data_IF_019179988029
#
_entry.id   IF_019179988029
#
_cell.length_a   1.000
_cell.length_b   1.000
_cell.length_c   1.000
_cell.angle_alpha   90.00
_cell.angle_beta   90.00
_cell.angle_gamma   90.00
#
_symmetry.space_group_name_H-M   'P 1'
#
loop_
_entity.id
_entity.type
_entity.pdbx_description
1 polymer ?
#
# COMPACT_ATOMS: atom_id res chain seq x y z
N UNK A 1 3.80 10.65 21.42
CA UNK A 1 5.14 10.25 20.59
C UNK A 1 5.50 11.57 20.20
N UNK A 2 7.19 11.25 20.54
CA UNK A 2 8.21 12.07 19.74
C UNK A 2 8.84 11.53 18.38
N UNK A 3 8.25 11.33 17.27
CA UNK A 3 8.63 10.95 16.03
C UNK A 3 9.07 12.25 15.30
N UNK A 4 9.84 12.25 14.96
CA UNK A 4 10.71 13.50 13.90
C UNK A 4 11.25 12.73 12.25
N UNK A 5 10.11 12.94 11.52
CA UNK A 5 10.87 12.66 10.35
C UNK A 5 11.65 12.66 9.79
N UNK A 6 12.41 13.96 9.95
CA UNK A 6 13.61 14.34 9.72
C UNK A 6 14.55 13.66 10.04
N UNK A 7 14.60 12.44 11.18
CA UNK A 7 15.50 12.04 11.63
C UNK A 7 15.25 10.10 10.64
N UNK A 8 14.04 9.99 10.33
CA UNK A 8 13.96 8.80 9.48
C UNK A 8 14.51 8.13 8.06
N UNK A 9 15.20 7.64 7.94
CA UNK A 9 15.77 7.06 6.55
C UNK A 9 15.89 5.91 6.10
N UNK A 10 15.76 5.41 5.04
CA UNK A 10 16.02 4.33 4.39
C UNK A 10 17.08 3.58 4.77
N UNK A 11 17.26 2.19 4.62
CA UNK A 11 18.04 1.69 5.24
C UNK A 11 18.91 1.20 3.64
N UNK A 12 20.37 1.12 3.02
CA UNK A 12 20.74 0.62 1.90
C UNK A 12 20.93 -0.87 2.08
N UNK A 13 19.56 -1.39 1.42
CA UNK A 13 19.25 -2.20 1.39
C UNK A 13 18.84 -2.74 -0.34
N UNK A 14 18.53 -3.94 -0.80
CA UNK A 14 17.76 -4.18 -2.07
C UNK A 14 16.79 -4.62 -1.71
N UNK A 15 15.64 -4.77 -2.64
CA UNK A 15 14.27 -4.76 -1.91
C UNK A 15 13.83 -4.93 -0.63
N UNK A 16 13.41 -3.66 -0.57
CA UNK A 16 13.03 -3.34 0.60
C UNK A 16 11.70 -2.96 0.76
N UNK A 17 10.74 -3.46 1.89
CA UNK A 17 9.50 -3.27 1.90
C UNK A 17 9.65 -2.46 3.38
N UNK A 18 8.67 -1.47 3.17
CA UNK A 18 7.87 -0.38 4.34
C UNK A 18 7.05 -0.67 4.44
N UNK A 19 6.56 -0.99 5.97
CA UNK A 19 4.77 -0.91 6.76
C UNK A 19 5.10 0.14 7.24
N UNK A 20 3.76 0.65 7.34
CA UNK A 20 3.21 2.21 7.57
C UNK A 20 2.63 1.01 8.87
N UNK A 21 2.14 2.11 9.57
CA UNK A 21 1.12 2.16 11.10
C UNK A 21 0.19 2.36 10.69
N UNK A 22 -1.16 2.01 10.64
CA UNK A 22 -2.26 2.34 10.80
C UNK A 22 -2.54 2.50 8.86
N UNK A 23 -3.80 3.61 8.87
CA UNK A 23 -3.92 4.11 7.56
C UNK A 23 -2.92 5.71 7.42
N UNK A 24 -3.41 5.60 6.12
CA UNK A 24 -2.80 7.04 5.25
C UNK A 24 -2.51 8.13 6.34
N UNK A 25 -3.76 8.72 7.09
CA UNK A 25 -4.31 10.01 7.60
C UNK A 25 -3.97 9.60 8.68
N UNK A 26 -3.20 8.51 9.62
CA UNK A 26 -2.97 8.62 10.93
C UNK A 26 -1.89 9.41 11.55
N UNK A 27 -2.23 9.74 12.80
CA UNK A 27 -1.26 10.71 13.15
C UNK A 27 -0.10 10.17 13.34
N UNK A 28 0.95 10.63 12.49
CA UNK A 28 2.08 9.91 13.01
C UNK A 28 2.94 10.94 14.27
N UNK A 29 2.87 12.35 14.42
CA UNK A 29 2.70 13.27 15.66
C UNK A 29 2.19 14.55 15.63
N UNK A 30 2.17 15.13 16.41
CA UNK A 30 1.28 16.38 16.31
C UNK A 30 1.62 17.37 15.42
N UNK A 31 2.34 16.96 14.48
CA UNK A 31 2.11 17.92 13.06
C UNK A 31 2.50 17.29 12.14
N UNK A 32 2.66 16.12 11.95
CA UNK A 32 2.46 15.36 10.86
C UNK A 32 1.45 13.66 10.81
N UNK A 33 1.01 13.49 9.55
CA UNK A 33 0.37 12.30 9.39
C UNK A 33 1.21 11.12 8.43
N UNK A 34 1.21 9.61 9.11
CA UNK A 34 1.57 9.14 8.26
C UNK A 34 2.02 9.31 6.25
N UNK A 35 1.06 9.74 5.28
CA UNK A 35 1.29 10.22 4.61
C UNK A 35 2.47 10.95 4.00
N UNK A 36 2.71 12.32 5.45
CA UNK A 36 3.55 12.71 5.23
C UNK A 36 5.27 12.15 5.57
N UNK A 37 5.37 11.37 6.12
CA UNK A 37 6.24 10.04 6.16
C UNK A 37 6.52 10.00 4.50
N UNK A 38 5.42 8.99 4.70
CA UNK A 38 5.84 8.04 2.48
C UNK A 38 6.32 9.82 1.63
N UNK A 39 5.99 10.73 2.20
CA UNK A 39 5.81 11.87 1.12
C UNK A 39 7.66 12.47 1.44
N UNK A 40 7.90 12.48 2.41
CA UNK A 40 9.52 12.48 3.22
C UNK A 40 10.28 11.59 2.30
N UNK A 41 9.72 10.23 2.22
CA UNK A 41 11.05 8.93 2.08
C UNK A 41 10.71 8.83 0.78
N UNK A 42 9.54 9.93 0.00
CA UNK A 42 9.80 9.27 -1.54
C UNK A 42 9.84 8.44 -2.06
N UNK A 43 8.94 7.39 -1.43
CA UNK A 43 8.55 5.87 -1.80
C UNK A 43 7.18 5.90 -2.18
N UNK A 44 6.76 4.89 -3.47
CA UNK A 44 5.83 4.51 -4.01
C UNK A 44 5.12 3.77 -2.92
N UNK A 45 3.48 3.60 -2.98
CA UNK A 45 2.61 2.80 -2.18
C UNK A 45 2.17 2.04 -3.15
N UNK A 46 2.00 0.62 -2.15
CA UNK A 46 0.94 -0.69 -3.19
C UNK A 46 -0.04 -0.24 -1.34
N UNK A 47 -1.80 0.23 -1.58
CA UNK A 47 -2.64 0.34 -0.67
C UNK A 47 -3.12 -1.24 -0.61
N UNK A 48 -3.68 -1.43 0.73
CA UNK A 48 -3.86 -2.77 0.60
C UNK A 48 -5.19 -2.13 1.84
N UNK A 49 -6.59 -2.99 0.97
CA UNK A 49 -7.82 -2.49 0.98
C UNK A 49 -8.31 -4.12 1.53
N UNK A 50 -9.12 -3.91 2.84
CA UNK A 50 -10.11 -5.09 3.72
C UNK A 50 -11.22 -5.23 2.82
N UNK A 51 -11.64 -6.58 1.82
CA UNK A 51 -12.73 -6.97 1.41
C UNK A 51 -13.97 -7.01 2.33
N UNK A 52 -14.22 -5.42 2.21
CA UNK A 52 -16.30 -5.25 3.45
C UNK A 52 -16.98 -5.01 2.44
N UNK A 53 -18.11 -4.61 3.24
CA UNK A 53 -18.68 -3.39 2.96
C UNK A 53 -17.92 -1.90 3.30
N UNK A 54 -18.14 -1.19 2.71
CA UNK A 54 -17.66 0.15 2.10
C UNK A 54 -15.85 0.28 1.90
N UNK A 55 -15.02 -1.40 1.52
CA UNK A 55 -14.37 -0.54 1.19
C UNK A 55 -13.61 0.18 -0.43
N UNK A 56 -14.78 0.01 -1.15
CA UNK A 56 -14.71 0.94 -2.41
C UNK A 56 -14.24 2.36 -1.76
N UNK A 57 -15.37 3.35 -1.08
CA UNK A 57 -15.19 4.17 -0.54
C UNK A 57 -13.64 4.46 0.27
N UNK A 58 -13.37 3.53 1.17
CA UNK A 58 -12.36 4.05 1.72
C UNK A 58 -10.90 3.41 1.08
N UNK A 59 -10.85 2.73 -0.25
CA UNK A 59 -10.06 2.71 -1.00
C UNK A 59 -10.02 4.26 -1.40
N UNK A 60 -10.87 4.18 -2.20
CA UNK A 60 -11.12 5.81 -2.53
C UNK A 60 -10.67 6.95 -1.83
N UNK A 61 -11.09 7.21 -1.03
CA UNK A 61 -10.61 8.22 -0.08
C UNK A 61 -9.33 7.98 0.37
N UNK A 62 -8.80 7.07 0.85
CA UNK A 62 -7.07 6.80 0.29
C UNK A 62 -6.75 7.29 -0.89
N UNK A 63 -7.06 6.74 -1.89
CA UNK A 63 -6.22 7.05 -2.99
C UNK A 63 -6.29 8.58 -3.16
N UNK A 64 -7.47 9.44 -3.28
CA UNK A 64 -7.40 10.99 -3.13
C UNK A 64 -6.41 11.47 -2.20
N UNK A 65 -5.84 11.07 -0.96
CA UNK A 65 -5.83 11.69 -0.05
C UNK A 65 -4.38 11.51 -0.44
N UNK A 66 -3.55 10.41 -1.06
CA UNK A 66 -2.29 10.15 -1.25
C UNK A 66 -2.08 10.54 -3.16
N UNK A 67 -3.01 10.58 -3.84
CA UNK A 67 -2.81 11.77 -4.69
C UNK A 67 -2.70 13.24 -4.32
N UNK A 68 -3.47 13.90 -3.95
CA UNK A 68 -3.63 14.96 -3.42
C UNK A 68 -2.14 15.81 -2.99
N UNK A 69 -1.60 14.72 -2.18
CA UNK A 69 -0.01 14.99 -1.80
C UNK A 69 1.12 14.53 -2.44
N UNK A 70 0.95 14.07 -4.20
CA UNK A 70 1.69 13.41 -5.06
C UNK A 70 2.46 12.15 -4.46
N UNK A 71 1.55 11.87 -4.34
CA UNK A 71 2.44 10.11 -3.56
C UNK A 71 2.21 9.37 -4.67
N UNK A 72 3.10 8.66 -5.54
CA UNK A 72 2.72 7.61 -6.56
C UNK A 72 2.34 6.43 -6.17
N UNK A 73 1.16 5.74 -6.26
CA UNK A 73 0.71 4.80 -6.18
C UNK A 73 0.33 3.69 -7.27
N UNK A 74 1.37 2.29 -6.89
CA UNK A 74 1.75 1.32 -7.87
C UNK A 74 0.16 0.54 -8.18
N UNK A 75 -0.51 0.61 -7.47
CA UNK A 75 -1.78 -0.30 -7.25
C UNK A 75 -2.36 -0.65 -5.99
N UNK A 76 -3.36 -1.27 -6.22
CA UNK A 76 -4.43 -1.59 -4.81
C UNK A 76 -4.04 -3.24 -4.81
N UNK A 77 -3.68 -3.32 -3.36
CA UNK A 77 -3.95 -5.10 -2.93
C UNK A 77 -5.42 -5.24 -2.52
N UNK A 78 -6.29 -6.26 -2.79
CA UNK A 78 -7.49 -6.45 -1.47
C UNK A 78 -7.19 -8.18 -0.95
N UNK A 79 -7.34 -7.64 0.16
CA UNK A 79 -7.38 -8.73 1.19
C UNK A 79 -8.89 -9.37 1.83
N UNK A 80 -9.50 -10.32 1.36
CA UNK A 80 -10.68 -10.56 1.93
C UNK A 80 -11.41 -11.13 1.22
N UNK A 81 -12.74 -11.68 0.99
CA UNK A 81 -13.38 -13.08 -0.17
C UNK A 81 -13.42 -11.95 -1.71
N UNK A 82 -12.92 -12.93 -2.33
CA UNK A 82 -12.97 -12.33 -3.91
C UNK A 82 -14.07 -11.63 -3.92
N UNK A 83 -13.95 -10.40 -4.96
CA UNK A 83 -15.35 -9.87 -5.43
C UNK A 83 -15.10 -8.92 -6.46
N UNK A 84 -15.27 -9.50 -7.19
CA UNK A 84 -14.99 -8.26 -8.88
C UNK A 84 -15.62 -7.33 -9.22
N UNK A 85 -16.67 -7.12 -8.70
CA UNK A 85 -17.28 -5.58 -8.99
C UNK A 85 -16.47 -4.65 -7.74
N UNK A 86 -16.09 -5.18 -6.78
CA UNK A 86 -15.33 -3.94 -5.74
C UNK A 86 -13.99 -3.82 -6.49
N UNK A 87 -13.26 -4.91 -7.00
CA UNK A 87 -12.31 -4.83 -8.12
C UNK A 87 -12.37 -3.74 -9.20
N UNK A 88 -13.00 -3.86 -9.62
CA UNK A 88 -13.53 -3.39 -11.21
C UNK A 88 -13.87 -1.71 -10.66
N UNK A 89 -14.44 -1.56 -9.58
CA UNK A 89 -14.65 -0.25 -9.35
C UNK A 89 -13.90 0.39 -8.73
N UNK A 90 -12.97 -0.04 -8.03
CA UNK A 90 -11.45 0.28 -7.28
C UNK A 90 -10.82 1.01 -8.66
N UNK A 91 -10.49 0.17 -9.84
CA UNK A 91 -9.50 0.21 -10.63
C UNK A 91 -10.08 1.45 -11.83
N UNK A 92 -11.39 1.20 -12.62
CA UNK A 92 -12.53 2.65 -12.77
C UNK A 92 -12.20 3.54 -12.03
N UNK A 93 -12.58 3.41 -10.72
CA UNK A 93 -12.81 5.19 -9.97
C UNK A 93 -11.59 5.36 -9.24
N UNK A 94 -10.36 4.43 -8.84
CA UNK A 94 -9.14 4.84 -8.30
C UNK A 94 -8.07 5.00 -9.62
N UNK A 95 -8.43 5.01 -10.84
CA UNK A 95 -7.02 4.88 -11.55
C UNK A 95 -6.26 4.50 -11.61
N UNK A 96 -6.00 3.23 -10.57
CA UNK A 96 -5.03 2.11 -10.03
C UNK A 96 -5.44 0.93 -10.78
N UNK A 97 -4.33 0.13 -11.08
CA UNK A 97 -4.62 -1.42 -11.04
C UNK A 97 -4.51 -2.18 -9.61
N UNK A 98 -5.55 -2.77 -9.94
CA UNK A 98 -5.86 -4.07 -8.54
C UNK A 98 -4.90 -4.77 -9.03
N UNK A 99 -3.71 -4.94 -8.33
CA UNK A 99 -2.56 -5.96 -8.33
C UNK A 99 -2.99 -7.61 -8.12
N UNK A 100 -3.87 -7.68 -6.76
CA UNK A 100 -3.88 -8.85 -6.43
C UNK A 100 -4.85 -8.80 -5.71
N UNK A 101 -5.27 -10.35 -5.03
CA UNK A 101 -7.13 -10.13 -4.44
C UNK A 101 -6.21 -11.48 -3.85
N UNK A 102 -5.86 -11.33 -2.42
CA UNK A 102 -5.71 -12.78 -1.27
C UNK A 102 -7.15 -13.21 -0.53
N UNK A 103 -7.12 -14.15 -0.38
CA UNK A 103 -8.48 -14.73 0.82
C UNK A 103 -8.14 -14.19 2.08
N UNK A 104 -9.00 -13.54 2.72
CA UNK A 104 -8.27 -13.74 4.38
C UNK A 104 -8.24 -14.91 4.81
N UNK A 105 -6.85 -15.12 5.55
CA UNK A 105 -6.40 -16.26 6.34
C UNK A 105 -6.43 -15.74 7.86
N UNK A 106 -7.17 -16.02 8.84
CA UNK A 106 -6.83 -16.08 10.48
C UNK A 106 -5.62 -16.61 10.57
N UNK A 107 -4.92 -17.67 9.72
CA UNK A 107 -3.79 -18.03 10.70
C UNK A 107 -2.80 -18.48 9.23
N UNK A 108 -1.91 -17.50 9.15
CA UNK A 108 -0.37 -17.35 8.16
C UNK A 108 0.26 -18.10 8.42
N UNK A 109 0.58 -19.33 7.94
CA UNK A 109 1.48 -19.84 7.79
C UNK A 109 2.94 -19.94 7.41
N UNK A 110 4.24 -20.80 7.24
CA UNK A 110 5.36 -20.33 6.49
C UNK A 110 4.61 -21.53 5.05
N UNK A 111 4.22 -22.62 5.41
CA UNK A 111 3.62 -23.47 4.41
C UNK A 111 2.45 -22.86 3.71
N UNK A 112 1.54 -22.27 3.97
CA UNK A 112 0.45 -21.25 3.47
C UNK A 112 1.06 -20.57 2.45
N UNK A 113 2.42 -19.52 2.71
CA UNK A 113 3.05 -18.34 2.55
C UNK A 113 3.79 -19.33 0.63
N UNK A 114 4.82 -20.38 1.24
CA UNK A 114 5.36 -21.13 -0.18
C UNK A 114 3.90 -21.97 -0.76
N UNK A 115 2.87 -21.63 -0.84
CA UNK A 115 1.88 -22.20 -1.98
C UNK A 115 1.51 -21.10 -2.38
N UNK A 116 1.31 -20.25 -1.75
CA UNK A 116 0.58 -18.90 -2.08
C UNK A 116 0.67 -18.62 -3.61
N UNK A 117 0.41 -18.23 -4.52
CA UNK A 117 0.86 -17.88 -5.79
C UNK A 117 0.46 -16.40 -6.26
N UNK A 118 1.10 -15.59 -6.37
CA UNK A 118 1.40 -14.29 -6.09
C UNK A 118 1.35 -14.13 -7.87
N UNK A 119 0.07 -13.10 -8.44
CA UNK A 119 0.02 -12.25 -9.09
C UNK A 119 0.60 -12.01 -10.35
N UNK A 120 0.74 -11.93 -11.69
CA UNK A 120 1.57 -11.67 -12.20
C UNK A 120 1.53 -10.46 -12.66
N UNK A 121 1.06 -9.46 -12.14
CA UNK A 121 0.84 -8.05 -12.01
C UNK A 121 1.67 -7.67 -10.35
N UNK A 122 1.44 -8.61 -9.81
CA UNK A 122 1.92 -7.94 -8.57
C UNK A 122 3.49 -8.45 -8.47
N UNK A 123 4.06 -9.55 -8.91
CA UNK A 123 5.43 -10.06 -9.09
C UNK A 123 5.64 -9.12 -10.37
N UNK A 124 5.61 -8.30 -11.04
CA UNK A 124 5.86 -7.52 -12.74
C UNK A 124 6.05 -5.95 -11.22
N UNK A 125 5.11 -5.91 -10.67
CA UNK A 125 5.35 -4.48 -9.62
C UNK A 125 6.37 -4.54 -8.61
N UNK A 126 6.54 -5.73 -8.25
CA UNK A 126 7.68 -5.94 -6.84
C UNK A 126 8.92 -6.20 -7.84
N UNK A 127 9.23 -6.59 -9.06
CA UNK A 127 10.41 -6.72 -9.68
C UNK A 127 10.71 -4.80 -10.43
N UNK A 128 10.12 -4.45 -10.13
CA UNK A 128 10.25 -3.29 -10.85
C UNK A 128 11.34 -2.32 -9.83
N UNK A 129 12.77 -2.38 -10.58
CA UNK A 129 13.66 -1.58 -9.94
C UNK A 129 13.25 -0.29 -9.77
N UNK A 130 11.77 0.42 -8.81
CA UNK A 130 12.34 1.80 -8.40
C UNK A 130 13.10 2.31 -7.30
N UNK A 131 14.05 2.99 -8.38
CA UNK A 131 14.84 3.86 -7.30
C UNK A 131 14.41 4.42 -6.49
N UNK A 132 14.75 4.37 -5.18
CA UNK A 132 14.67 5.30 -4.19
C UNK A 132 15.77 6.40 -4.23
N UNK A 133 15.07 7.63 -4.60
CA UNK A 133 15.76 9.23 -4.77
C UNK A 133 16.88 8.44 -3.77
N UNK A 134 18.35 8.85 -4.09
CA UNK A 134 19.47 9.54 -2.81
C UNK A 134 19.26 10.59 -3.02
N UNK A 135 18.82 11.18 -1.75
CA UNK A 135 19.32 12.34 -0.93
C UNK A 135 20.61 12.47 -1.06
#
# INVERSE_FOLDING_TARGET
MIVSIKKIFLPRKNNLIVEGAGGILVSLNKKHLMADLIKHLDIPVILVSLTKLGCINHTLLSLEALRARNIPVLGVVMNGTKNIENSRAIEYYGRVPVLAEFPYSCQISTALLKNLELSEKLRKTLNVNYRIPVK
#
